data_IF_171463642894
#
_entry.id   IF_171463642894
#
_cell.length_a   1.000
_cell.length_b   1.000
_cell.length_c   1.000
_cell.angle_alpha   90.00
_cell.angle_beta   90.00
_cell.angle_gamma   90.00
#
_symmetry.space_group_name_H-M   'P 1'
#
loop_
_entity.id
_entity.type
_entity.pdbx_description
1 polymer ?
#
# COMPACT_ATOMS: atom_id res chain seq x y z
N UNK A 1 -41.59 -12.56 4.19
CA UNK A 1 -41.07 -11.22 4.71
C UNK A 1 -39.33 -11.59 5.11
N UNK A 2 -38.20 -11.48 4.50
CA UNK A 2 -36.72 -11.51 5.16
C UNK A 2 -37.13 -11.53 6.64
N UNK A 3 -37.09 -11.50 7.36
CA UNK A 3 -36.15 -11.09 9.13
C UNK A 3 -35.22 -10.58 8.61
N UNK A 4 -34.95 -9.25 8.98
CA UNK A 4 -33.91 -8.64 8.14
C UNK A 4 -32.82 -8.82 9.68
N UNK A 5 -31.86 -9.36 9.66
CA UNK A 5 -30.70 -10.02 11.06
C UNK A 5 -30.45 -8.78 11.57
N UNK A 6 -31.22 -8.42 12.99
CA UNK A 6 -30.24 -7.10 13.53
C UNK A 6 -29.23 -7.54 13.77
N UNK A 7 -27.72 -6.30 13.26
CA UNK A 7 -26.79 -6.70 13.63
C UNK A 7 -26.46 -6.51 15.08
N UNK A 8 -25.70 -7.05 15.48
CA UNK A 8 -25.50 -6.97 17.28
C UNK A 8 -24.69 -5.88 17.19
N UNK A 9 -24.89 -4.64 18.39
CA UNK A 9 -23.65 -3.85 18.73
C UNK A 9 -22.13 -4.18 18.55
N UNK A 10 -21.50 -5.11 18.53
CA UNK A 10 -20.33 -5.74 18.48
C UNK A 10 -19.92 -5.87 17.20
N UNK A 11 -21.01 -6.73 16.25
CA UNK A 11 -20.41 -6.18 14.99
C UNK A 11 -20.27 -5.17 14.40
N UNK A 12 -21.23 -4.15 14.58
CA UNK A 12 -21.33 -3.14 14.33
C UNK A 12 -20.26 -1.89 14.48
N UNK A 13 -19.60 -2.06 15.83
CA UNK A 13 -18.69 -1.98 16.51
C UNK A 13 -17.27 -2.51 15.60
N UNK A 14 -17.23 -3.73 15.55
CA UNK A 14 -16.05 -4.14 14.65
C UNK A 14 -16.15 -3.58 12.98
N UNK A 15 -17.08 -3.82 12.53
CA UNK A 15 -17.40 -2.72 11.35
C UNK A 15 -16.27 -1.39 11.20
N UNK A 16 -17.13 -0.95 12.19
CA UNK A 16 -16.61 0.63 11.96
C UNK A 16 -15.18 0.89 12.26
N UNK A 17 -14.27 -0.17 12.93
CA UNK A 17 -13.25 -0.25 13.36
C UNK A 17 -12.27 -0.50 12.17
N UNK A 18 -13.12 -1.95 11.46
CA UNK A 18 -12.55 -2.27 10.20
C UNK A 18 -12.58 -0.96 9.24
N UNK A 19 -13.37 -0.14 8.87
CA UNK A 19 -13.32 0.83 8.35
C UNK A 19 -12.88 1.97 8.30
N UNK A 20 -12.41 2.37 9.82
CA UNK A 20 -11.71 3.11 10.03
C UNK A 20 -10.14 3.03 9.50
N UNK A 21 -10.12 1.79 10.22
CA UNK A 21 -8.34 1.28 9.70
C UNK A 21 -8.02 0.94 8.24
N UNK A 22 -8.80 0.49 7.30
CA UNK A 22 -8.53 0.54 6.14
C UNK A 22 -8.58 1.88 5.29
N UNK A 23 -9.20 2.85 5.79
CA UNK A 23 -9.57 3.90 5.23
C UNK A 23 -7.73 4.44 5.69
N UNK A 24 -7.26 4.76 6.55
CA UNK A 24 -6.30 4.38 7.14
C UNK A 24 -5.04 4.05 6.10
N UNK A 25 -5.20 2.53 5.92
CA UNK A 25 -4.14 1.88 5.10
C UNK A 25 -4.37 2.43 3.91
N UNK A 26 -5.35 2.78 2.96
CA UNK A 26 -5.76 3.62 2.19
C UNK A 26 -5.16 5.17 1.80
N UNK A 27 -5.13 5.85 3.27
CA UNK A 27 -4.71 7.05 3.08
C UNK A 27 -2.68 7.01 3.49
N UNK A 28 -2.68 5.88 3.54
CA UNK A 28 -0.70 5.71 4.15
C UNK A 28 0.23 5.78 2.77
N UNK A 29 -0.23 5.82 1.49
CA UNK A 29 0.54 6.52 0.76
C UNK A 29 0.68 7.86 0.81
N UNK A 30 0.54 9.00 1.43
CA UNK A 30 0.36 10.26 1.60
C UNK A 30 1.99 10.77 2.36
N UNK A 31 2.23 9.63 3.08
CA UNK A 31 3.68 9.88 3.62
C UNK A 31 4.83 9.88 2.98
N UNK A 32 4.93 8.83 1.57
CA UNK A 32 6.21 9.09 0.28
C UNK A 32 5.47 10.25 0.19
N UNK A 33 4.39 10.22 -0.62
CA UNK A 33 4.12 11.39 -1.65
C UNK A 33 4.53 12.66 -0.47
N UNK A 34 4.19 12.83 0.57
CA UNK A 34 5.17 13.84 1.32
C UNK A 34 6.57 14.20 1.37
N UNK A 35 7.14 12.68 1.29
CA UNK A 35 8.21 12.84 1.38
C UNK A 35 8.85 12.77 0.15
N UNK A 36 8.61 12.78 -0.61
CA UNK A 36 9.23 13.40 -2.02
C UNK A 36 8.78 14.60 -2.61
N UNK A 37 7.75 15.69 -1.77
CA UNK A 37 7.72 17.00 -2.32
C UNK A 37 8.75 17.49 -1.31
N UNK A 38 8.77 16.72 -0.02
CA UNK A 38 10.15 17.40 0.42
C UNK A 38 11.91 17.29 0.16
N UNK A 39 12.00 16.28 -1.48
CA UNK A 39 12.57 15.96 -1.57
C UNK A 39 13.96 14.72 -0.76
N UNK A 40 13.36 14.33 0.25
CA UNK A 40 13.39 12.88 1.07
C UNK A 40 13.45 11.92 0.62
N UNK A 41 12.62 11.69 -0.73
CA UNK A 41 12.61 10.10 -1.78
C UNK A 41 12.83 10.75 -3.23
N UNK A 42 12.95 10.14 -4.26
CA UNK A 42 12.61 9.67 -5.50
C UNK A 42 11.32 9.17 -5.78
N UNK A 43 10.68 9.98 -6.46
CA UNK A 43 9.14 9.48 -7.46
C UNK A 43 9.00 8.07 -7.30
N UNK A 44 10.20 7.31 -7.74
CA UNK A 44 9.53 5.86 -7.79
C UNK A 44 9.52 5.01 -6.66
N UNK A 45 9.75 5.49 -5.52
CA UNK A 45 9.43 5.35 -3.86
C UNK A 45 7.58 5.47 -4.06
N UNK A 46 7.02 6.21 -4.05
CA UNK A 46 5.89 6.36 -3.72
C UNK A 46 5.10 4.50 -4.96
N UNK A 47 4.22 4.48 -3.82
CA UNK A 47 3.47 2.96 -3.82
C UNK A 47 3.04 3.08 -4.99
N UNK A 48 2.57 3.40 -6.08
CA UNK A 48 1.62 3.68 -7.52
C UNK A 48 1.22 2.38 -7.78
N UNK A 49 1.53 0.81 -8.36
CA UNK A 49 0.82 -0.03 -7.92
C UNK A 49 0.45 -0.51 -6.98
N UNK A 50 0.25 -0.26 -5.56
CA UNK A 50 -0.44 -0.69 -4.48
C UNK A 50 -1.88 0.31 -4.31
N UNK A 51 -1.65 1.82 -5.02
CA UNK A 51 -2.66 2.81 -5.25
C UNK A 51 -3.46 2.15 -6.13
N UNK A 52 -2.78 1.90 -7.26
CA UNK A 52 -3.95 0.90 -8.98
C UNK A 52 -4.65 -0.63 -7.66
N UNK A 53 -3.74 -0.86 -7.31
CA UNK A 53 -4.72 -2.81 -6.71
C UNK A 53 -5.75 -1.64 -5.71
N UNK A 54 -5.50 -0.76 -5.28
CA UNK A 54 -6.44 -0.74 -4.15
C UNK A 54 -8.05 0.01 -4.52
N UNK A 55 -7.36 0.75 -6.04
CA UNK A 55 -8.70 1.05 -6.99
C UNK A 55 -9.36 -0.01 -7.77
N UNK A 56 -8.84 -0.87 -7.83
CA UNK A 56 -9.44 -1.99 -8.25
C UNK A 56 -9.98 -3.01 -7.32
N UNK A 57 -9.37 -3.02 -6.36
CA UNK A 57 -9.87 -3.45 -5.02
C UNK A 57 -11.23 -3.16 -4.90
N UNK A 58 -11.32 -1.91 -4.29
CA UNK A 58 -12.27 -1.17 -3.94
C UNK A 58 -13.21 -1.18 -5.05
N UNK A 59 -13.31 -1.39 -6.47
CA UNK A 59 -14.56 -1.50 -7.66
C UNK A 59 -15.00 -2.96 -7.70
N UNK A 60 -14.09 -4.16 -7.19
CA UNK A 60 -14.72 -5.33 -7.25
C UNK A 60 -15.52 -5.48 -5.46
N UNK A 61 -14.75 -4.77 -4.64
CA UNK A 61 -15.64 -4.67 -3.18
C UNK A 61 -16.89 -4.37 -3.57
N UNK A 62 -17.08 -3.20 -4.18
CA UNK A 62 -18.29 -2.27 -4.45
C UNK A 62 -19.40 -3.27 -4.80
N UNK A 63 -19.37 -3.69 -6.31
CA UNK A 63 -19.93 -4.39 -6.74
C UNK A 63 -20.46 -5.68 -5.64
N UNK A 64 -19.35 -6.61 -5.16
CA UNK A 64 -19.77 -7.03 -3.98
C UNK A 64 -20.76 -7.36 -2.80
N UNK A 65 -20.10 -5.93 -2.39
CA UNK A 65 -21.38 -4.96 -1.41
C UNK A 65 -22.24 -4.98 -1.54
N UNK A 66 -22.60 -4.53 -3.11
CA UNK A 66 -24.26 -4.22 -3.60
C UNK A 66 -24.90 -5.71 -3.84
N UNK A 67 -24.02 -6.72 -4.35
CA UNK A 67 -25.12 -8.10 -4.47
C UNK A 67 -24.78 -8.75 -2.70
N UNK A 68 -24.07 -8.52 -1.76
CA UNK A 68 -24.92 -9.33 -0.70
C UNK A 68 -25.13 -8.32 0.17
N UNK A 69 -25.64 -6.72 -0.05
CA UNK A 69 -26.49 -6.20 0.45
C UNK A 69 -25.72 -5.82 1.94
N UNK A 70 -24.52 -5.77 2.01
CA UNK A 70 -23.71 -5.38 2.57
C UNK A 70 -23.12 -3.68 2.91
N UNK A 71 -23.57 -2.86 3.95
CA UNK A 71 -23.52 -1.85 3.56
C UNK A 71 -22.01 -1.18 4.03
N UNK A 72 -21.38 -1.87 5.03
CA UNK A 72 -20.46 -1.58 5.72
C UNK A 72 -19.14 -1.65 4.67
N UNK A 73 -19.25 -2.57 3.79
CA UNK A 73 -18.34 -3.08 2.39
C UNK A 73 -18.67 -1.97 1.50
N UNK A 74 -20.02 -1.99 1.25
CA UNK A 74 -20.23 -0.68 -0.07
C UNK A 74 -19.72 0.54 0.23
N UNK A 75 -19.89 1.55 1.32
CA UNK A 75 -19.40 2.37 1.83
C UNK A 75 -17.90 2.35 2.10
N UNK A 76 -17.30 1.49 2.73
CA UNK A 76 -15.75 1.69 2.72
C UNK A 76 -15.17 1.44 1.41
N UNK A 77 -15.27 0.35 0.28
CA UNK A 77 -15.07 0.75 -0.83
C UNK A 77 -15.18 2.17 -1.50
N UNK A 78 -16.67 2.83 -1.28
CA UNK A 78 -16.70 3.64 -2.18
C UNK A 78 -15.61 4.67 -1.64
N UNK A 79 -15.55 5.00 -0.33
CA UNK A 79 -14.45 5.96 0.26
C UNK A 79 -12.83 5.36 -0.53
N UNK A 80 -13.01 4.33 -0.51
CA UNK A 80 -11.48 3.63 -0.86
C UNK A 80 -11.19 4.70 -2.79
N UNK A 81 -12.16 4.18 -3.43
CA UNK A 81 -11.80 4.36 -4.69
C UNK A 81 -11.41 6.16 -5.13
N UNK A 82 -12.64 6.54 -3.93
CA UNK A 82 -12.15 8.54 -3.72
C UNK A 82 -10.53 8.72 -3.28
N UNK A 83 -10.17 8.33 -2.59
CA UNK A 83 -8.69 8.04 -2.22
C UNK A 83 -8.06 7.91 -3.30
N UNK A 84 -7.96 6.51 -3.60
CA UNK A 84 -7.31 6.48 -4.55
C UNK A 84 -7.14 7.13 -6.04
N UNK A 85 -8.24 7.80 -6.32
CA UNK A 85 -8.57 8.57 -7.40
C UNK A 85 -7.79 9.81 -6.98
N UNK A 86 -7.85 10.47 -6.42
CA UNK A 86 -7.28 11.71 -6.02
C UNK A 86 -5.60 11.57 -5.60
N UNK A 87 -5.29 10.17 -4.91
CA UNK A 87 -4.00 9.77 -5.18
C UNK A 87 -3.11 9.74 -6.47
N UNK A 88 -3.76 9.41 -7.72
CA UNK A 88 -3.48 8.95 -9.46
C UNK A 88 -3.54 10.01 -9.48
N UNK A 89 -4.28 10.92 -9.63
CA UNK A 89 -4.46 12.26 -10.30
C UNK A 89 -3.31 13.23 -9.39
N UNK A 90 -3.15 13.07 -8.43
CA UNK A 90 -1.77 13.84 -7.91
C UNK A 90 -0.22 13.64 -8.09
N UNK A 91 -0.15 12.04 -8.32
CA UNK A 91 0.53 11.19 -9.50
C UNK A 91 0.99 11.62 -10.48
N UNK A 92 -0.16 11.49 -11.15
CA UNK A 92 0.08 11.89 -12.90
C UNK A 92 0.45 13.16 -13.06
N UNK A 93 0.22 14.10 -11.99
CA UNK A 93 0.41 15.71 -12.00
C UNK A 93 2.08 15.54 -11.65
N UNK A 94 2.67 14.76 -11.13
CA UNK A 94 3.63 14.57 -10.53
C UNK A 94 4.92 14.24 -11.84
N UNK A 95 4.62 13.09 -12.26
CA UNK A 95 4.90 12.59 -13.65
C UNK A 95 4.74 13.09 -14.62
N UNK A 96 3.87 13.95 -14.95
CA UNK A 96 3.92 15.02 -16.08
C UNK A 96 5.02 15.89 -15.96
N UNK A 97 5.06 16.74 -14.95
CA UNK A 97 5.67 17.71 -14.34
C UNK A 97 7.64 17.16 -14.54
N UNK A 98 7.63 16.09 -13.94
CA UNK A 98 9.26 15.64 -13.79
C UNK A 98 9.55 15.10 -15.69
N UNK A 99 8.50 14.56 -16.21
CA UNK A 99 8.89 14.28 -17.57
C UNK A 99 9.19 15.51 -18.32
N UNK A 100 8.64 16.66 -18.30
CA UNK A 100 8.83 18.19 -19.12
C UNK A 100 10.63 18.40 -18.73
N UNK A 101 11.14 17.73 -17.91
CA UNK A 101 12.74 17.93 -17.41
C UNK A 101 13.58 17.43 -18.06
N UNK A 102 13.41 15.84 -18.63
CA UNK A 102 14.24 14.83 -19.03
C UNK A 102 13.92 14.42 -20.52
N UNK A 103 14.49 14.38 -21.13
CA UNK A 103 14.26 13.96 -22.78
C UNK A 103 14.38 13.21 -23.04
N UNK A 104 15.27 11.96 -22.55
CA UNK A 104 15.74 10.92 -23.60
C UNK A 104 15.52 9.36 -22.85
N UNK A 105 15.43 9.18 -21.89
CA UNK A 105 14.48 7.96 -21.39
C UNK A 105 13.33 7.68 -21.16
N UNK A 106 12.51 8.36 -21.87
CA UNK A 106 11.49 8.72 -21.97
C UNK A 106 10.00 7.52 -21.92
N UNK A 107 10.55 6.46 -23.30
CA UNK A 107 9.53 6.16 -24.38
C UNK A 107 9.23 4.24 -23.61
N UNK A 108 10.35 4.14 -22.86
CA UNK A 108 9.88 2.50 -22.50
C UNK A 108 9.28 2.42 -20.93
N UNK A 109 9.17 3.65 -20.46
CA UNK A 109 8.47 3.33 -19.39
C UNK A 109 7.01 3.58 -19.62
N UNK A 110 6.62 5.04 -20.32
CA UNK A 110 5.28 5.32 -20.90
C UNK A 110 4.78 3.85 -21.27
N UNK A 111 5.01 3.05 -22.49
CA UNK A 111 4.41 2.18 -22.55
C UNK A 111 3.95 0.99 -21.75
N UNK A 112 5.16 0.62 -20.42
CA UNK A 112 4.83 -0.07 -19.63
C UNK A 112 3.34 0.09 -18.46
N UNK A 113 3.49 1.78 -18.11
CA UNK A 113 3.07 2.53 -17.39
C UNK A 113 1.25 2.47 -18.37
N UNK A 114 1.10 2.82 -19.38
CA UNK A 114 -0.11 2.55 -20.30
C UNK A 114 -0.78 1.49 -20.15
N UNK A 115 -0.15 0.18 -20.82
CA UNK A 115 -0.19 -0.87 -20.51
C UNK A 115 -0.92 -1.14 -18.94
N UNK A 116 -0.63 -0.96 -18.07
CA UNK A 116 -1.30 -1.28 -16.41
C UNK A 116 -2.06 -0.35 -16.21
N UNK A 117 -2.38 0.98 -16.69
CA UNK A 117 -4.04 1.35 -17.05
C UNK A 117 -4.59 1.19 -17.70
N UNK A 118 -4.67 0.56 -18.88
CA UNK A 118 -5.29 0.32 -19.57
C UNK A 118 -5.46 -1.43 -19.30
N UNK A 119 -4.39 -2.30 -18.73
CA UNK A 119 -5.10 -3.54 -18.01
C UNK A 119 -5.99 -3.26 -16.66
N UNK A 120 -6.19 -1.92 -16.23
CA UNK A 120 -6.86 -1.90 -14.58
C UNK A 120 -8.16 -1.60 -15.16
N UNK A 121 -8.29 -0.38 -16.26
CA UNK A 121 -9.25 -0.49 -16.73
C UNK A 121 -10.18 -1.15 -17.88
N UNK A 122 -9.75 -2.41 -18.26
CA UNK A 122 -10.40 -3.02 -18.60
C UNK A 122 -10.52 -4.58 -17.51
N UNK A 123 -9.95 -4.31 -16.64
CA UNK A 123 -11.08 -5.36 -15.15
C UNK A 123 -11.65 -4.75 -14.75
N UNK A 124 -11.88 -3.36 -14.54
CA UNK A 124 -12.93 -2.71 -13.80
C UNK A 124 -14.43 -3.00 -14.93
N UNK A 125 -14.05 -2.65 -16.33
CA UNK A 125 -15.31 -2.88 -17.11
C UNK A 125 -15.23 -4.33 -17.50
N UNK A 126 -14.76 -4.97 -17.23
CA UNK A 126 -15.14 -6.60 -17.31
C UNK A 126 -15.38 -6.92 -16.37
N UNK A 127 -15.23 -6.76 -14.71
CA UNK A 127 -15.73 -6.76 -13.79
C UNK A 127 -17.40 -6.38 -13.60
N UNK A 128 -17.55 -5.28 -13.91
CA UNK A 128 -19.08 -4.31 -14.71
C UNK A 128 -19.69 -5.57 -15.54
N UNK A 129 -19.11 -5.98 -16.69
CA UNK A 129 -19.92 -6.98 -17.62
C UNK A 129 -20.60 -7.93 -16.78
N UNK A 130 -19.61 -8.94 -16.44
CA UNK A 130 -20.31 -10.15 -14.67
C UNK A 130 -21.13 -9.88 -13.98
N UNK A 131 -20.54 -8.42 -13.47
CA UNK A 131 -22.08 -8.21 -12.83
C UNK A 131 -23.34 -8.11 -13.58
N UNK A 132 -23.82 -7.07 -14.63
CA UNK A 132 -24.80 -7.43 -15.37
C UNK A 132 -25.41 -8.41 -15.80
N UNK A 133 -24.35 -9.67 -16.10
CA UNK A 133 -24.81 -10.63 -16.28
C UNK A 133 -25.25 -11.84 -15.54
N UNK A 134 -24.82 -11.36 -13.82
CA UNK A 134 -25.66 -12.76 -13.08
C UNK A 134 -23.85 -13.44 -12.44
N UNK A 135 -22.89 -13.54 -12.86
CA UNK A 135 -22.39 -14.26 -12.79
C UNK A 135 -21.48 -13.38 -11.32
N UNK A 136 -22.16 -13.71 -10.34
CA UNK A 136 -21.97 -13.06 -8.91
C UNK A 136 -20.49 -14.25 -8.33
N UNK A 137 -20.69 -14.97 -8.84
CA UNK A 137 -19.33 -16.39 -8.19
C UNK A 137 -18.30 -15.84 -8.73
N UNK A 138 -18.10 -15.21 -10.09
CA UNK A 138 -16.79 -15.37 -10.41
C UNK A 138 -16.11 -13.46 -10.16
N UNK A 139 -17.45 -12.89 -10.31
CA UNK A 139 -16.99 -11.32 -9.31
C UNK A 139 -16.18 -11.48 -7.98
N UNK A 140 -16.88 -12.82 -6.87
CA UNK A 140 -16.28 -12.80 -5.61
C UNK A 140 -14.97 -13.32 -5.61
N UNK A 141 -14.33 -14.14 -6.87
CA UNK A 141 -13.47 -14.75 -6.82
C UNK A 141 -12.51 -13.72 -7.16
N UNK A 142 -12.90 -12.65 -8.23
CA UNK A 142 -11.76 -11.77 -8.57
C UNK A 142 -11.38 -10.40 -7.83
N UNK A 143 -12.50 -10.52 -6.59
CA UNK A 143 -12.28 -9.23 -5.43
C UNK A 143 -11.73 -10.31 -4.53
N UNK A 144 -11.48 -11.50 -4.25
CA UNK A 144 -11.03 -12.37 -3.19
C UNK A 144 -9.16 -11.83 -4.16
N UNK A 145 -8.88 -12.03 -5.71
CA UNK A 145 -7.87 -12.25 -5.84
C UNK A 145 -7.25 -10.55 -5.93
N UNK A 146 -7.80 -9.63 -6.23
CA UNK A 146 -7.58 -8.20 -6.06
C UNK A 146 -7.29 -7.57 -4.59
N UNK A 147 -7.92 -8.34 -3.88
CA UNK A 147 -7.57 -7.91 -2.36
C UNK A 147 -6.29 -8.96 -2.04
N UNK A 148 -5.89 -9.84 -2.43
CA UNK A 148 -4.81 -10.69 -1.90
C UNK A 148 -3.44 -9.55 -2.91
N UNK A 149 -3.64 -9.48 -3.70
CA UNK A 149 -3.02 -8.59 -4.99
C UNK A 149 -3.00 -7.35 -4.74
N UNK A 150 -3.60 -6.53 -3.65
CA UNK A 150 -3.71 -5.32 -2.99
C UNK A 150 -2.45 -5.35 -2.30
N UNK A 151 -2.64 -5.93 -1.30
CA UNK A 151 -1.42 -6.49 -0.21
C UNK A 151 0.27 -6.70 -0.41
N UNK A 152 -0.07 -7.92 -1.65
CA UNK A 152 1.32 -8.26 -1.92
C UNK A 152 1.85 -7.09 -2.75
N UNK A 153 1.32 -5.91 -3.35
CA UNK A 153 1.76 -5.02 -3.82
C UNK A 153 3.07 -4.60 -3.01
N UNK A 154 2.69 -4.11 -1.62
CA UNK A 154 4.08 -3.91 -0.77
C UNK A 154 5.00 -4.80 -1.04
N UNK A 155 5.21 -5.47 -1.26
CA UNK A 155 6.59 -6.72 -1.65
C UNK A 155 7.40 -5.93 -2.37
N UNK A 156 6.69 -5.85 -3.80
CA UNK A 156 7.49 -4.66 -4.60
C UNK A 156 9.00 -3.59 -3.71
N UNK A 157 8.17 -2.80 -3.02
CA UNK A 157 8.85 -2.22 -1.98
C UNK A 157 10.00 -2.98 -1.40
N UNK A 158 9.63 -3.78 -0.73
CA UNK A 158 10.43 -5.16 0.10
C UNK A 158 11.72 -4.82 -0.84
N UNK A 159 11.62 -5.45 -1.46
CA UNK A 159 12.28 -5.95 -2.96
C UNK A 159 13.09 -4.57 -3.23
N UNK A 160 12.72 -3.24 -3.09
CA UNK A 160 13.25 -2.26 -3.54
C UNK A 160 13.94 -1.96 -2.09
N UNK A 161 13.92 -1.99 -1.32
CA UNK A 161 14.47 -1.24 0.24
C UNK A 161 15.32 -2.77 0.41
N UNK A 162 15.49 -3.90 -0.06
CA UNK A 162 16.74 -4.82 -0.06
C UNK A 162 17.95 -4.70 -0.85
N UNK A 163 16.96 -4.02 -2.36
CA UNK A 163 18.20 -3.55 -3.44
C UNK A 163 19.03 -2.49 -2.91
N UNK A 164 18.86 -1.15 -2.51
CA UNK A 164 18.87 -0.10 -2.42
C UNK A 164 19.63 -0.11 -0.88
N UNK A 165 19.13 -0.93 0.03
CA UNK A 165 20.17 -1.47 1.46
C UNK A 165 19.36 -0.17 2.26
N UNK A 166 17.96 0.48 2.40
CA UNK A 166 17.38 1.49 2.70
C UNK A 166 16.39 0.76 3.28
N UNK A 167 15.63 0.53 4.57
CA UNK A 167 14.91 0.16 5.53
C UNK A 167 13.55 1.00 5.25
N UNK A 168 13.91 2.50 5.18
CA UNK A 168 12.90 2.85 4.93
C UNK A 168 11.98 3.16 3.86
N UNK A 169 12.54 2.54 2.75
CA UNK A 169 11.55 2.27 1.52
C UNK A 169 10.57 0.91 2.18
N UNK A 170 10.42 0.44 2.90
CA UNK A 170 9.57 -0.42 3.14
C UNK A 170 8.20 0.55 3.48
N UNK A 171 6.66 -0.06 3.33
CA UNK A 171 5.76 0.57 3.78
C UNK A 171 5.04 0.30 5.25
N UNK A 172 5.81 0.34 6.32
CA UNK A 172 5.28 -0.18 7.56
C UNK A 172 4.38 0.55 8.35
N UNK A 173 4.16 1.73 8.00
CA UNK A 173 3.67 2.12 8.26
C UNK A 173 1.89 1.92 7.88
N UNK A 174 2.25 1.63 6.77
CA UNK A 174 0.38 1.15 6.07
C UNK A 174 0.19 -0.53 6.08
N UNK A 175 1.55 -1.30 6.26
CA UNK A 175 1.73 -2.39 6.87
C UNK A 175 0.56 -2.58 8.45
N UNK A 176 1.15 -1.73 9.23
CA UNK A 176 0.20 -1.70 10.70
C UNK A 176 -1.11 -1.67 10.40
N UNK A 177 -1.81 -0.46 9.74
CA UNK A 177 -3.17 0.01 9.24
C UNK A 177 -3.54 -1.26 8.92
N UNK A 178 -3.00 -1.89 7.39
CA UNK A 178 -3.24 -3.25 7.24
C UNK A 178 -3.05 -4.21 7.67
N UNK A 179 -2.88 -4.75 8.68
CA UNK A 179 -2.88 -5.64 9.67
C UNK A 179 -3.99 -5.41 10.68
N UNK A 180 -3.74 -4.03 11.42
CA UNK A 180 -5.68 -4.38 12.42
C UNK A 180 -6.58 -4.06 11.26
N UNK A 181 -6.88 -3.70 10.04
CA UNK A 181 -7.39 -3.89 9.09
C UNK A 181 -8.44 -5.18 8.70
N UNK A 182 -7.50 -6.11 8.32
CA UNK A 182 -7.67 -7.27 7.87
C UNK A 182 -7.88 -8.26 9.54
N UNK A 183 -7.34 -8.23 10.13
CA UNK A 183 -8.06 -8.52 11.61
C UNK A 183 -9.50 -7.85 12.31
N UNK A 184 -9.94 -6.79 11.71
CA UNK A 184 -10.95 -6.05 12.22
C UNK A 184 -12.35 -7.15 11.14
N UNK A 185 -11.91 -7.11 9.42
CA UNK A 185 -12.55 -7.48 8.65
C UNK A 185 -12.71 -9.47 8.70
N UNK A 186 -11.50 -9.98 9.45
CA UNK A 186 -11.48 -11.29 9.78
C UNK A 186 -12.63 -11.62 11.06
N UNK A 187 -12.69 -10.93 11.98
CA UNK A 187 -13.46 -11.29 12.93
C UNK A 187 -14.80 -10.68 12.55
N UNK A 188 -14.79 -9.29 12.05
CA UNK A 188 -16.41 -9.03 11.11
C UNK A 188 -17.00 -10.33 10.50
N UNK A 189 -16.25 -11.38 9.46
CA UNK A 189 -16.45 -12.23 8.92
C UNK A 189 -16.96 -13.43 9.42
N UNK A 190 -16.04 -13.62 10.42
CA UNK A 190 -16.35 -14.79 11.64
C UNK A 190 -17.75 -14.66 12.23
N UNK A 191 -17.95 -13.37 12.17
CA UNK A 191 -19.36 -13.08 13.38
C UNK A 191 -20.32 -13.00 12.68
N UNK A 192 -20.36 -12.74 11.03
CA UNK A 192 -21.38 -12.99 10.45
C UNK A 192 -21.58 -14.06 9.73
N UNK A 193 -20.36 -14.85 10.18
CA UNK A 193 -20.68 -16.26 9.72
C UNK A 193 -21.11 -17.19 11.09
N UNK A 194 -21.15 -16.89 12.03
CA UNK A 194 -21.40 -17.65 13.06
C UNK A 194 -22.98 -17.63 13.72
N UNK A 195 -23.31 -16.19 13.35
CA UNK A 195 -25.15 -15.60 13.04
C UNK A 195 -25.88 -16.33 11.92
N UNK A 196 -25.69 -16.78 10.97
CA UNK A 196 -26.23 -16.97 9.66
C UNK A 196 -25.82 -18.07 9.45
N UNK A 197 -26.63 -19.64 9.53
CA UNK A 197 -26.13 -20.83 9.01
C UNK A 197 -26.06 -20.68 7.37
N UNK A 198 -26.71 -20.07 6.82
CA UNK A 198 -26.91 -20.12 5.29
C UNK A 198 -25.40 -18.88 4.54
N UNK A 199 -25.03 -18.38 5.68
CA UNK A 199 -23.64 -17.49 4.98
C UNK A 199 -22.47 -17.55 5.11
N UNK A 200 -21.86 -19.15 4.90
CA UNK A 200 -20.73 -19.68 4.95
C UNK A 200 -20.26 -19.25 3.62
N UNK A 201 -21.06 -19.91 2.51
CA UNK A 201 -20.07 -19.92 1.18
C UNK A 201 -20.77 -18.14 1.28
N UNK A 202 -21.12 -17.07 0.97
CA UNK A 202 -21.16 -15.90 0.92
C UNK A 202 -19.96 -15.18 1.55
N UNK A 203 -19.54 -15.62 2.78
CA UNK A 203 -18.83 -14.75 3.09
C UNK A 203 -17.33 -15.43 3.09
N UNK A 204 -16.95 -16.70 2.63
CA UNK A 204 -15.84 -17.31 3.01
C UNK A 204 -14.60 -16.83 1.86
N UNK A 205 -14.90 -16.02 0.52
CA UNK A 205 -14.23 -15.41 -0.28
C UNK A 205 -13.07 -14.36 0.48
N UNK A 206 -14.05 -13.66 1.28
CA UNK A 206 -13.84 -12.13 1.42
C UNK A 206 -12.73 -12.85 3.50
N UNK A 207 -12.99 -14.07 3.84
CA UNK A 207 -12.39 -14.13 5.25
C UNK A 207 -10.92 -15.00 4.73
N UNK A 208 -10.84 -15.93 3.48
CA UNK A 208 -9.50 -16.09 2.84
C UNK A 208 -8.86 -14.94 2.55
N UNK A 209 -9.55 -14.03 1.39
CA UNK A 209 -8.88 -12.94 1.34
C UNK A 209 -7.82 -11.95 2.39
N UNK A 210 -8.43 -11.62 3.49
CA UNK A 210 -7.92 -11.43 4.82
C UNK A 210 -7.01 -11.66 5.76
N UNK A 211 -7.17 -13.23 5.48
CA UNK A 211 -6.20 -14.06 6.32
C UNK A 211 -4.81 -14.20 5.64
N UNK A 212 -5.07 -14.00 4.53
CA UNK A 212 -3.70 -14.06 3.45
C UNK A 212 -3.16 -12.55 3.25
N UNK A 213 -3.85 -11.79 3.52
CA UNK A 213 -3.45 -10.45 3.35
C UNK A 213 -3.27 -10.00 4.71
N UNK A 214 -3.32 -10.75 5.36
CA UNK A 214 -2.55 -10.26 7.17
C UNK A 214 -1.82 -11.14 7.43
N UNK A 215 -1.56 -12.77 6.67
CA UNK A 215 0.36 -12.54 6.67
C UNK A 215 0.52 -11.79 6.13
N UNK A 216 0.39 -11.86 4.40
CA UNK A 216 1.30 -10.68 3.85
C UNK A 216 2.00 -9.60 4.75
N UNK A 217 1.06 -8.70 5.16
CA UNK A 217 1.16 -7.51 5.69
C UNK A 217 2.01 -8.00 7.26
N UNK A 218 1.79 -8.83 7.75
CA UNK A 218 2.83 -9.29 8.66
C UNK A 218 4.66 -9.37 8.53
N UNK A 219 4.81 -10.29 7.16
CA UNK A 219 5.82 -10.54 6.55
C UNK A 219 6.11 -9.54 5.86
N UNK A 220 5.76 -8.15 5.83
CA UNK A 220 5.95 -6.56 5.54
C UNK A 220 6.69 -5.77 6.02
N UNK A 221 6.28 -6.38 7.29
CA UNK A 221 6.41 -5.42 8.88
C UNK A 221 7.75 -6.48 9.67
N UNK A 222 7.70 -7.73 9.32
CA UNK A 222 8.81 -8.43 9.72
C UNK A 222 10.27 -8.49 8.90
N UNK A 223 9.71 -7.74 7.81
CA UNK A 223 11.09 -7.34 6.82
C UNK A 223 11.61 -6.16 6.81
N UNK A 224 10.71 -4.81 7.17
CA UNK A 224 11.56 -3.73 7.82
C UNK A 224 12.05 -3.53 9.15
N UNK A 225 11.76 -4.49 9.97
CA UNK A 225 12.65 -4.45 11.36
C UNK A 225 13.69 -5.04 11.20
N UNK A 226 13.93 -6.30 9.79
CA UNK A 226 15.14 -7.35 9.90
C UNK A 226 15.82 -6.00 8.96
N UNK A 227 15.51 -5.07 7.82
CA UNK A 227 16.49 -4.67 7.42
C UNK A 227 17.00 -3.25 8.18
N UNK A 228 15.79 -2.41 9.23
CA UNK A 228 16.57 -1.91 9.91
C UNK A 228 17.26 -2.30 10.93
N UNK A 229 17.66 -3.49 11.58
CA UNK A 229 18.64 -3.87 11.96
C UNK A 229 20.17 -4.44 11.26
N UNK A 230 19.08 -5.04 10.08
CA UNK A 230 20.57 -4.96 8.97
C UNK A 230 21.42 -4.00 8.04
N UNK A 231 20.64 -3.09 7.99
CA UNK A 231 20.60 -2.10 7.65
C UNK A 231 21.21 -0.73 8.22
N UNK A 232 20.79 -0.29 9.62
CA UNK A 232 20.82 0.50 9.82
C UNK A 232 21.80 0.34 10.86
N UNK A 233 22.96 -0.71 11.45
CA UNK A 233 24.23 -0.84 12.04
C UNK A 233 25.22 -0.46 10.53
N UNK A 234 25.09 -0.44 9.05
CA UNK A 234 25.89 -0.15 8.53
C UNK A 234 26.06 1.80 8.32
N UNK A 235 25.07 2.29 7.88
CA UNK A 235 24.94 3.63 8.04
C UNK A 235 25.72 4.35 9.26
N UNK A 236 25.30 3.62 10.62
CA UNK A 236 26.57 4.18 11.58
C UNK A 236 27.63 4.09 11.52
N UNK A 237 27.93 2.83 10.74
CA UNK A 237 29.41 2.48 10.58
C UNK A 237 30.18 3.70 9.28
N UNK A 238 29.52 4.15 8.45
CA UNK A 238 29.69 4.64 7.53
C UNK A 238 30.19 6.73 8.06
N UNK A 239 28.99 6.68 8.80
CA UNK A 239 28.83 7.66 9.31
C UNK A 239 29.86 8.25 10.34
N UNK A 240 30.30 7.14 11.16
CA UNK A 240 31.82 7.11 11.79
C UNK A 240 32.82 7.22 11.18
N UNK A 241 33.04 6.54 9.48
CA UNK A 241 34.40 6.47 9.20
C UNK A 241 34.19 7.63 8.47
N UNK A 242 33.59 8.34 7.84
CA UNK A 242 33.48 9.64 7.44
C UNK A 242 33.70 10.78 8.80
N UNK A 243 33.47 11.14 9.61
CA UNK A 243 33.91 11.65 10.89
C UNK A 243 34.99 11.61 11.25
N UNK A 244 35.83 10.60 11.63
CA UNK A 244 36.94 10.44 11.44
C UNK A 244 37.73 10.64 10.70
N UNK A 245 37.54 10.38 9.17
CA UNK A 245 38.22 10.84 8.31
C UNK A 245 38.47 12.79 7.91
N UNK A 246 37.29 13.07 8.59
CA UNK A 246 37.14 14.58 8.79
C UNK A 246 37.86 15.03 9.62
N UNK A 247 37.81 14.85 10.80
CA UNK A 247 38.90 15.08 11.81
C UNK A 247 40.40 14.72 11.37
N UNK A 248 40.51 13.76 10.37
CA UNK A 248 42.49 13.12 10.53
C UNK A 248 42.77 14.46 8.95
N UNK A 249 41.53 15.26 8.15
CA UNK A 249 41.54 15.77 6.99
C UNK A 249 42.01 17.46 7.71
N UNK A 250 41.36 17.61 9.07
CA UNK A 250 41.67 18.78 9.53
C UNK A 250 43.30 18.62 10.63
N UNK A 251 43.18 17.44 11.23
CA UNK A 251 44.53 17.61 12.10
C UNK A 251 45.79 17.98 10.82
N UNK A 252 45.71 17.63 9.78
CA UNK A 252 47.40 17.72 8.57
C UNK A 252 47.04 18.82 7.81
N UNK A 253 45.97 20.04 7.77
CA UNK A 253 46.22 21.31 7.52
C UNK A 253 46.86 22.10 8.62
N UNK A 254 46.23 21.77 10.28
CA UNK A 254 47.13 22.61 11.32
C UNK A 254 48.52 22.38 11.79
N UNK A 255 48.66 21.40 10.67
CA UNK A 255 50.22 21.01 10.39
C UNK A 255 51.46 21.78 9.43
N UNK A 256 50.93 22.12 8.76
CA UNK A 256 51.51 22.97 7.94
C UNK A 256 51.79 24.93 7.74
N UNK A 257 51.71 25.38 9.06
CA UNK A 257 52.23 26.59 8.70
C UNK A 257 53.82 26.75 8.94
N UNK A 258 54.34 27.24 7.88
CA UNK A 258 55.79 27.55 7.84
C UNK A 258 55.75 28.67 8.79
N UNK A 259 56.66 28.16 9.91
CA UNK A 259 57.41 29.67 11.09
C UNK A 259 58.25 30.13 10.14
N UNK A 260 57.76 31.49 9.81
CA UNK A 260 57.90 32.42 8.94
C UNK A 260 58.83 33.53 9.51
N UNK A 261 59.95 32.89 10.84
CA UNK A 261 60.78 33.59 11.09
C UNK A 261 61.84 34.00 10.85
N UNK A 262 61.96 34.94 10.08
CA UNK A 262 63.37 35.25 9.44
C UNK A 262 63.14 36.83 8.86
N UNK A 263 63.07 37.80 9.60
CA UNK A 263 63.89 39.68 9.12
C UNK A 263 63.34 40.43 10.35
#
# INVERSE_FOLDING_TARGET
MQEQQKETTFELIIAILGVVSVELYFISPIIAIVKYKLGKCEINHIPFIQILCNLVNCASYIVSGITLDDNQQLICNLIGIVISAIFLIVLWTFFTLEQSSTNDKKNKGKKTETAIYLFMLFNVVFQAFYFLRGFLTVIKILSCIWNILMYAAGYIYVYEAYKSRKAEFVPWQGAICGIISTAMWICYTISLIYHGEENFYKYYPSLIANSVGFLVLVGILCSYFWFKKKFGVIEVQENNSLLSNSKQSEHSKTESIPDDDDY
#
